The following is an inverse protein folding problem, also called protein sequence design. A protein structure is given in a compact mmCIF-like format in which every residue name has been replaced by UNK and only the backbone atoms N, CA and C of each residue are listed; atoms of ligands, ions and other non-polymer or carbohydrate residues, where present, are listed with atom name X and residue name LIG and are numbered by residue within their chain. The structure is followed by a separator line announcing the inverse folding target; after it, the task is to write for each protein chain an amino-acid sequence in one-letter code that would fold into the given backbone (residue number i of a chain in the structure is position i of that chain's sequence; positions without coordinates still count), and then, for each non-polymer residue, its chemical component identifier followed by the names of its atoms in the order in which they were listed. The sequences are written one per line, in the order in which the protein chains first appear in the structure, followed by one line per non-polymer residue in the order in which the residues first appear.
data_IF_105198560731
#
_entry.id   IF_105198560731
#
_cell.length_a   1.000
_cell.length_b   1.000
_cell.length_c   1.000
_cell.angle_alpha   90.00
_cell.angle_beta   90.00
_cell.angle_gamma   90.00
#
_symmetry.space_group_name_H-M   'P 1'
#
loop_
_entity.id
_entity.type
_entity.pdbx_description
1 polymer ?
#
# COMPACT_ATOMS: atom_id res chain seq x y z
N UNK A 1 14.51 -45.35 -13.08
CA UNK A 1 15.87 -44.91 -13.14
C UNK A 1 16.13 -44.59 -12.41
N UNK A 2 17.48 -44.84 -11.54
CA UNK A 2 17.81 -44.95 -10.16
C UNK A 2 17.40 -43.39 -8.95
N UNK A 3 16.59 -44.11 -8.31
CA UNK A 3 16.54 -43.52 -6.89
C UNK A 3 17.71 -42.73 -6.56
N UNK A 4 19.61 -42.54 -7.05
CA UNK A 4 20.16 -42.38 -5.99
C UNK A 4 19.98 -40.99 -5.39
N UNK A 5 20.14 -41.35 -4.05
CA UNK A 5 19.62 -40.09 -3.38
C UNK A 5 21.29 -39.40 -2.53
N UNK A 6 21.42 -38.33 -3.58
CA UNK A 6 22.65 -37.22 -3.11
C UNK A 6 22.57 -37.27 -1.81
N UNK A 7 23.94 -37.24 -1.11
CA UNK A 7 24.26 -36.38 0.10
C UNK A 7 24.17 -35.07 0.46
N UNK A 8 23.85 -34.31 -1.14
CA UNK A 8 23.95 -32.95 -1.15
C UNK A 8 22.95 -32.54 -2.28
N UNK A 9 21.85 -31.73 -2.51
CA UNK A 9 21.29 -31.59 -3.64
C UNK A 9 21.57 -29.59 -3.21
N UNK A 10 22.03 -28.98 -4.60
CA UNK A 10 22.11 -27.65 -4.41
C UNK A 10 21.11 -27.02 -5.60
N UNK A 11 20.82 -25.73 -4.89
CA UNK A 11 19.82 -24.99 -6.11
C UNK A 11 20.59 -24.29 -6.60
N UNK A 12 21.02 -24.31 -7.90
CA UNK A 12 21.80 -23.11 -8.49
C UNK A 12 20.67 -22.41 -9.76
N UNK A 13 21.86 -21.29 -10.12
CA UNK A 13 21.00 -20.73 -11.31
C UNK A 13 22.09 -20.02 -12.18
N UNK A 14 21.51 -19.60 -13.04
CA UNK A 14 22.50 -19.05 -14.69
C UNK A 14 22.38 -17.18 -14.69
N UNK A 15 23.57 -17.12 -14.29
CA UNK A 15 23.43 -15.14 -14.27
C UNK A 15 24.59 -14.86 -15.47
N UNK A 16 24.07 -13.74 -16.45
CA UNK A 16 25.06 -13.51 -17.53
C UNK A 16 26.13 -12.23 -16.37
N UNK A 17 25.73 -11.66 -15.19
CA UNK A 17 26.28 -11.16 -14.45
C UNK A 17 27.28 -11.90 -13.01
N UNK A 18 27.71 -12.61 -13.29
CA UNK A 18 27.38 -13.74 -12.24
C UNK A 18 28.24 -12.90 -10.66
N UNK A 19 29.13 -11.90 -10.83
CA UNK A 19 29.62 -10.69 -9.94
C UNK A 19 28.75 -11.01 -8.62
N UNK A 20 29.68 -11.55 -7.21
CA UNK A 20 29.37 -11.34 -6.22
C UNK A 20 28.74 -12.81 -5.65
N UNK A 21 28.08 -13.86 -6.50
CA UNK A 21 28.05 -15.19 -6.17
C UNK A 21 29.00 -15.55 -6.04
N UNK A 22 28.57 -17.43 -5.10
CA UNK A 22 29.31 -18.10 -5.40
C UNK A 22 29.29 -19.20 -6.91
N UNK A 23 30.20 -19.69 -7.24
CA UNK A 23 30.70 -20.40 -8.67
C UNK A 23 30.40 -21.73 -8.24
N UNK A 24 29.41 -23.17 -8.90
CA UNK A 24 29.26 -24.53 -9.22
C UNK A 24 30.31 -24.36 -10.61
N UNK A 25 31.49 -25.21 -9.24
CA UNK A 25 32.70 -25.79 -9.98
C UNK A 25 32.56 -27.21 -10.74
N UNK A 26 32.73 -27.51 -11.67
CA UNK A 26 32.51 -28.89 -12.52
C UNK A 26 34.16 -29.02 -12.82
N UNK A 27 34.16 -30.54 -13.45
CA UNK A 27 35.65 -30.84 -13.87
C UNK A 27 35.07 -32.01 -15.12
N UNK A 28 35.58 -31.94 -16.11
CA UNK A 28 35.54 -32.65 -16.75
C UNK A 28 35.48 -34.69 -16.65
N UNK A 29 33.87 -34.62 -17.32
CA UNK A 29 33.03 -36.21 -16.46
C UNK A 29 32.91 -35.89 -15.75
N UNK A 30 33.18 -35.16 -14.12
CA UNK A 30 32.97 -35.50 -13.22
C UNK A 30 31.59 -34.16 -12.68
N UNK A 31 30.78 -34.71 -11.55
CA UNK A 31 29.49 -33.89 -10.80
C UNK A 31 29.76 -32.53 -10.99
N UNK A 32 29.39 -32.01 -9.74
CA UNK A 32 29.49 -30.77 -9.32
C UNK A 32 31.03 -31.10 -7.86
N UNK A 33 31.46 -30.65 -8.30
CA UNK A 33 33.27 -30.74 -7.36
C UNK A 33 33.52 -29.72 -5.94
N UNK A 34 33.03 -28.63 -6.49
CA UNK A 34 32.76 -27.48 -5.33
C UNK A 34 32.53 -26.35 -5.82
N UNK A 35 32.17 -25.34 -4.34
CA UNK A 35 31.34 -23.68 -4.85
C UNK A 35 32.76 -22.96 -4.02
N UNK A 36 33.19 -22.14 -5.27
CA UNK A 36 34.28 -20.99 -5.21
C UNK A 36 33.08 -19.62 -5.04
N UNK A 37 33.81 -19.37 -3.94
CA UNK A 37 33.09 -17.55 -3.34
C UNK A 37 33.98 -16.62 -4.37
N UNK A 38 33.09 -15.80 -4.94
CA UNK A 38 33.92 -15.07 -5.78
C UNK A 38 34.96 -14.18 -4.99
N UNK A 39 35.55 -13.85 -3.61
CA UNK A 39 36.52 -13.44 -3.29
C UNK A 39 37.73 -14.41 -3.51
N UNK A 40 37.47 -15.41 -3.68
CA UNK A 40 38.44 -16.67 -3.72
C UNK A 40 38.33 -17.43 -4.72
N UNK A 41 37.83 -16.87 -5.44
CA UNK A 41 37.65 -17.26 -7.19
C UNK A 41 38.79 -16.45 -7.77
N UNK A 42 39.57 -17.71 -8.38
CA UNK A 42 40.56 -17.39 -10.13
C UNK A 42 39.71 -16.49 -10.95
N UNK A 43 40.10 -16.03 -12.04
CA UNK A 43 39.58 -15.00 -13.27
C UNK A 43 39.04 -16.12 -14.29
N UNK A 44 39.52 -17.33 -14.11
CA UNK A 44 38.68 -18.78 -15.01
C UNK A 44 37.69 -18.87 -13.98
N UNK A 45 37.65 -18.75 -13.01
CA UNK A 45 36.70 -19.41 -12.14
C UNK A 45 35.34 -18.37 -12.01
N UNK A 46 35.83 -17.37 -12.15
CA UNK A 46 34.78 -16.04 -11.86
C UNK A 46 34.17 -16.14 -13.16
N UNK A 47 34.36 -16.64 -14.82
CA UNK A 47 34.09 -16.46 -15.85
C UNK A 47 32.55 -17.85 -16.28
N UNK A 48 32.61 -18.48 -14.61
CA UNK A 48 31.39 -18.99 -14.68
C UNK A 48 30.55 -18.83 -14.30
N UNK A 49 28.46 -18.85 -14.97
CA UNK A 49 28.03 -18.48 -15.48
C UNK A 49 26.95 -19.20 -14.52
N UNK A 50 27.47 -20.22 -13.72
CA UNK A 50 26.56 -21.36 -12.79
C UNK A 50 26.70 -20.49 -11.58
N UNK A 51 25.75 -20.16 -10.65
CA UNK A 51 25.42 -19.01 -9.46
C UNK A 51 24.98 -20.22 -8.24
N UNK A 52 25.84 -19.96 -7.24
CA UNK A 52 25.03 -20.51 -5.95
C UNK A 52 24.10 -20.05 -5.83
N UNK A 53 22.83 -20.34 -5.14
CA UNK A 53 22.00 -19.77 -4.61
C UNK A 53 21.91 -19.71 -3.16
N UNK A 54 22.48 -20.42 -2.51
CA UNK A 54 22.73 -20.82 -1.61
C UNK A 54 22.11 -21.65 -0.46
N UNK A 55 21.25 -21.81 -1.24
CA UNK A 55 19.95 -22.67 -1.21
C UNK A 55 20.36 -24.79 -1.26
N UNK A 56 21.03 -25.53 -0.71
CA UNK A 56 20.69 -26.77 -0.44
C UNK A 56 20.28 -27.29 0.93
N UNK A 57 19.97 -28.63 0.19
CA UNK A 57 20.02 -29.69 1.78
C UNK A 57 20.72 -30.97 1.38
N UNK A 58 21.05 -30.84 2.45
CA UNK A 58 22.11 -31.95 3.40
C UNK A 58 21.39 -33.04 4.07
N UNK A 59 21.95 -34.37 3.66
CA UNK A 59 21.36 -35.22 4.24
C UNK A 59 21.70 -35.83 5.38
N UNK A 60 21.09 -35.36 6.80
CA UNK A 60 20.87 -35.36 8.39
C UNK A 60 22.00 -35.80 8.70
N UNK A 61 21.92 -37.44 8.02
CA UNK A 61 23.17 -38.24 8.76
C UNK A 61 24.61 -37.96 8.22
N UNK A 62 25.15 -36.80 6.73
CA UNK A 62 26.42 -36.18 6.64
C UNK A 62 26.94 -35.21 6.88
N UNK A 63 25.50 -34.55 7.87
CA UNK A 63 26.03 -33.29 7.99
C UNK A 63 26.82 -32.89 9.10
N UNK A 64 26.76 -33.74 10.17
CA UNK A 64 27.73 -33.73 11.76
C UNK A 64 29.50 -33.72 11.00
N UNK A 65 29.86 -34.79 9.86
CA UNK A 65 31.04 -34.81 9.71
C UNK A 65 31.33 -34.12 8.84
N UNK A 66 30.31 -33.38 8.01
CA UNK A 66 30.71 -32.54 6.67
C UNK A 66 30.83 -31.25 7.46
N UNK A 67 29.98 -30.68 8.21
CA UNK A 67 30.59 -29.42 9.38
C UNK A 67 31.64 -28.99 10.07
N UNK A 68 32.35 -30.36 10.60
CA UNK A 68 33.36 -30.63 11.29
C UNK A 68 34.85 -30.34 10.38
N UNK A 69 34.20 -30.67 9.19
CA UNK A 69 35.59 -30.69 8.29
C UNK A 69 35.55 -28.72 7.97
N UNK A 70 34.81 -28.40 7.96
CA UNK A 70 35.13 -26.75 7.93
C UNK A 70 36.26 -26.29 8.71
N UNK A 71 37.07 -25.19 7.68
CA UNK A 71 38.06 -24.34 8.36
C UNK A 71 37.71 -23.00 8.34
N UNK A 72 38.48 -21.69 8.57
CA UNK A 72 38.73 -20.26 7.72
C UNK A 72 39.95 -20.03 7.30
N UNK A 73 39.88 -20.85 6.60
CA UNK A 73 41.23 -20.66 5.92
C UNK A 73 41.24 -20.14 4.27
N UNK A 74 40.49 -19.12 4.08
CA UNK A 74 40.09 -18.33 3.45
C UNK A 74 39.97 -17.14 3.77
N UNK A 75 40.20 -15.91 2.16
CA UNK A 75 40.07 -14.64 2.42
C UNK A 75 39.58 -13.88 2.90
N UNK A 76 38.41 -14.00 3.85
CA UNK A 76 37.41 -13.34 4.85
C UNK A 76 37.75 -14.39 6.63
N UNK A 77 38.81 -14.94 6.77
CA UNK A 77 38.58 -15.70 8.04
C UNK A 77 37.50 -16.13 8.52
N UNK A 78 36.34 -16.35 7.82
CA UNK A 78 35.03 -16.92 7.59
C UNK A 78 34.96 -18.36 7.62
N UNK A 79 33.89 -19.26 8.43
CA UNK A 79 33.35 -20.78 8.20
C UNK A 79 32.39 -20.73 6.84
N UNK A 80 32.95 -21.24 5.59
CA UNK A 80 32.02 -21.03 4.57
C UNK A 80 31.06 -22.41 4.40
N UNK A 81 29.70 -22.43 4.56
CA UNK A 81 29.03 -23.33 4.11
C UNK A 81 29.18 -24.24 3.14
N UNK A 82 29.68 -23.59 2.05
CA UNK A 82 29.49 -23.46 0.86
C UNK A 82 30.90 -24.93 0.32
N UNK A 83 31.80 -24.92 1.75
CA UNK A 83 32.89 -25.55 1.49
C UNK A 83 32.76 -27.38 1.73
N UNK A 84 31.25 -27.53 2.44
CA UNK A 84 30.78 -28.71 3.09
C UNK A 84 30.72 -29.74 1.60
N UNK A 85 30.51 -28.77 0.25
CA UNK A 85 30.95 -29.28 -0.80
C UNK A 85 31.72 -30.20 -1.58
N UNK A 86 32.74 -29.67 -1.31
CA UNK A 86 34.11 -30.17 -1.83
C UNK A 86 34.28 -31.22 -0.47
N UNK A 87 33.62 -31.00 1.03
CA UNK A 87 34.33 -32.07 1.76
C UNK A 87 33.58 -33.64 1.50
N UNK A 88 32.28 -33.45 0.96
CA UNK A 88 30.89 -34.52 0.35
C UNK A 88 32.02 -34.79 -0.40
N UNK A 89 32.83 -34.04 -2.18
CA UNK A 89 33.39 -34.78 -3.09
C UNK A 89 34.55 -35.98 -2.66
N UNK A 90 35.17 -34.95 -1.70
CA UNK A 90 35.90 -35.73 -0.66
C UNK A 90 35.89 -37.23 -0.06
N UNK A 91 34.69 -36.99 0.39
CA UNK A 91 33.91 -38.18 1.02
C UNK A 91 33.51 -39.33 0.34
N UNK A 92 33.88 -38.61 -1.40
CA UNK A 92 32.65 -40.11 -1.99
C UNK A 92 31.51 -40.13 -1.67
N UNK A 93 31.11 -38.83 -1.26
CA UNK A 93 29.53 -38.65 -1.00
C UNK A 93 28.77 -37.87 -2.47
N UNK A 94 27.54 -38.19 -2.82
CA UNK A 94 27.50 -37.86 -3.90
C UNK A 94 26.55 -36.41 -3.94
N UNK A 95 26.89 -35.46 -5.03
CA UNK A 95 26.15 -33.95 -5.18
C UNK A 95 25.89 -33.83 -6.04
N UNK A 96 24.74 -33.53 -5.95
CA UNK A 96 23.95 -32.94 -7.29
C UNK A 96 23.30 -31.24 -7.07
N UNK A 97 23.71 -30.79 -8.26
CA UNK A 97 22.74 -29.39 -8.72
C UNK A 97 21.96 -29.61 -9.52
N UNK A 98 20.81 -28.83 -9.36
CA UNK A 98 19.48 -28.63 -9.54
C UNK A 98 19.62 -26.86 -10.63
N UNK A 99 19.13 -26.66 -11.76
CA UNK A 99 19.32 -25.02 -12.10
C UNK A 99 17.82 -25.14 -12.01
N UNK A 100 17.77 -23.70 -11.37
CA UNK A 100 16.38 -23.32 -10.94
C UNK A 100 15.95 -22.50 -12.26
N UNK A 101 14.79 -23.25 -12.61
CA UNK A 101 14.46 -22.65 -13.93
C UNK A 101 13.98 -21.08 -14.13
N UNK A 102 13.74 -20.52 -12.77
CA UNK A 102 13.15 -18.63 -12.67
C UNK A 102 14.54 -18.36 -11.74
N UNK A 103 15.23 -17.89 -12.50
CA UNK A 103 16.84 -17.63 -11.75
C UNK A 103 16.40 -16.12 -10.61
N UNK A 104 15.15 -15.47 -11.21
CA UNK A 104 14.84 -14.41 -10.82
C UNK A 104 14.40 -14.62 -8.75
N UNK A 105 13.88 -15.58 -9.01
CA UNK A 105 13.32 -16.17 -7.67
C UNK A 105 14.35 -16.61 -6.19
N UNK A 106 15.61 -16.83 -6.74
CA UNK A 106 16.86 -17.15 -6.05
C UNK A 106 18.00 -15.79 -5.86
N UNK A 107 17.60 -14.93 -7.09
CA UNK A 107 18.95 -13.73 -6.67
C UNK A 107 19.02 -13.22 -5.02
N UNK A 108 20.21 -12.61 -4.33
CA UNK A 108 19.69 -12.56 -3.35
C UNK A 108 20.47 -10.49 -3.11
N UNK A 109 20.16 -10.29 -2.34
CA UNK A 109 20.78 -8.60 -2.12
C UNK A 109 21.70 -8.42 -1.15
N UNK A 110 22.72 -7.94 -1.89
CA UNK A 110 23.99 -7.43 -0.78
C UNK A 110 23.58 -5.99 -0.81
N UNK A 111 22.67 -5.23 -1.71
CA UNK A 111 22.88 -3.32 -1.41
C UNK A 111 21.71 -3.17 -1.98
N UNK A 112 21.59 -1.74 -2.36
CA UNK A 112 19.86 -0.99 -2.58
C UNK A 112 19.96 -1.23 -3.71
N UNK A 113 20.42 -1.39 -4.52
CA UNK A 113 20.24 -1.49 -6.43
C UNK A 113 19.46 -3.08 -6.30
N UNK A 114 20.10 -3.78 -5.86
CA UNK A 114 19.74 -5.34 -5.94
C UNK A 114 18.66 -5.34 -5.34
N UNK A 115 17.73 -4.68 -4.28
CA UNK A 115 16.77 -5.18 -3.62
C UNK A 115 15.70 -3.96 -4.49
N UNK A 116 15.94 -3.27 -5.04
CA UNK A 116 14.96 -2.35 -5.73
C UNK A 116 14.59 -3.33 -7.38
N UNK A 117 15.93 -4.10 -7.95
CA UNK A 117 15.19 -4.68 -8.88
C UNK A 117 14.52 -6.27 -8.42
N UNK A 118 14.83 -6.68 -7.25
CA UNK A 118 13.62 -7.33 -6.63
C UNK A 118 12.76 -6.81 -6.11
N UNK A 119 12.06 -5.70 -6.03
CA UNK A 119 10.92 -5.25 -5.96
C UNK A 119 10.06 -4.90 -7.59
N UNK A 120 11.46 -4.89 -8.27
CA UNK A 120 10.67 -4.62 -9.79
C UNK A 120 10.33 -5.63 -9.96
N UNK A 121 10.84 -6.91 -9.90
CA UNK A 121 10.38 -8.27 -10.39
C UNK A 121 8.88 -8.43 -9.35
N UNK A 122 8.56 -8.13 -8.05
CA UNK A 122 7.90 -8.72 -6.91
C UNK A 122 6.65 -8.00 -7.66
N UNK A 123 6.46 -6.57 -8.31
CA UNK A 123 5.84 -5.71 -8.67
C UNK A 123 5.18 -6.20 -9.99
N UNK A 124 6.38 -7.13 -11.19
CA UNK A 124 5.83 -7.13 -12.36
C UNK A 124 4.96 -8.70 -12.14
N UNK A 125 5.15 -9.48 -11.11
CA UNK A 125 4.98 -10.63 -10.88
C UNK A 125 2.87 -10.68 -10.12
N UNK A 126 2.84 -9.51 -8.96
CA UNK A 126 1.89 -8.92 -8.66
C UNK A 126 0.79 -8.07 -9.98
N UNK A 127 1.72 -7.48 -10.60
CA UNK A 127 0.56 -6.75 -11.92
C UNK A 127 0.18 -7.87 -12.56
N UNK A 128 0.81 -8.73 -12.93
CA UNK A 128 0.44 -9.62 -14.50
C UNK A 128 -0.58 -10.45 -13.01
N UNK A 129 -0.61 -10.95 -12.17
CA UNK A 129 -1.67 -11.14 -11.40
C UNK A 129 -2.63 -10.73 -11.39
N UNK A 130 -2.49 -9.83 -10.98
CA UNK A 130 -4.15 -9.09 -11.27
C UNK A 130 -4.48 -8.82 -12.34
N UNK A 131 -3.67 -8.70 -13.66
CA UNK A 131 -4.37 -8.31 -15.07
C UNK A 131 -4.52 -9.94 -15.32
N UNK A 132 -4.47 -11.01 -15.23
CA UNK A 132 -4.53 -12.48 -15.22
C UNK A 132 -6.28 -12.64 -14.70
N UNK A 133 -6.69 -12.21 -13.37
CA UNK A 133 -7.38 -12.16 -12.63
C UNK A 133 -8.88 -11.07 -13.35
N UNK A 134 -8.35 -10.24 -14.51
CA UNK A 134 -9.13 -9.51 -14.96
C UNK A 134 -9.63 -8.23 -14.61
N UNK A 135 -8.33 -7.69 -13.57
CA UNK A 135 -8.24 -6.50 -12.95
C UNK A 135 -7.37 -5.52 -14.31
N UNK A 136 -7.82 -4.06 -14.90
CA UNK A 136 -7.07 -3.66 -16.40
C UNK A 136 -6.70 -2.52 -15.42
N UNK A 137 -5.11 -2.79 -15.43
CA UNK A 137 -4.10 -1.48 -15.06
C UNK A 137 -4.03 -1.11 -16.20
N UNK A 138 -3.93 0.29 -16.20
CA UNK A 138 -3.62 1.57 -17.04
C UNK A 138 -2.15 1.24 -17.00
N UNK A 139 -1.27 0.91 -16.45
CA UNK A 139 0.24 0.63 -16.44
C UNK A 139 0.45 -0.27 -15.69
N UNK A 140 1.31 -1.27 -16.15
CA UNK A 140 1.22 -2.59 -14.98
C UNK A 140 2.82 -2.04 -14.00
N UNK A 141 3.78 -1.17 -14.34
CA UNK A 141 5.11 -1.07 -14.10
C UNK A 141 4.35 0.44 -12.49
N UNK A 142 3.55 0.66 -12.95
CA UNK A 142 2.98 2.16 -11.88
C UNK A 142 2.03 1.78 -10.83
N UNK A 143 2.03 0.55 -10.45
CA UNK A 143 1.13 0.73 -9.43
C UNK A 143 2.02 -0.37 -8.18
N UNK A 144 1.74 -0.26 -6.92
CA UNK A 144 2.50 -0.30 -5.99
C UNK A 144 1.67 -1.63 -5.05
N UNK A 145 1.82 -2.65 -4.63
CA UNK A 145 1.13 -3.42 -3.61
C UNK A 145 1.96 -3.84 -2.63
N UNK A 146 2.08 -3.18 -1.06
CA UNK A 146 2.96 -3.71 0.05
C UNK A 146 1.86 -4.38 1.26
N UNK A 147 1.45 -5.33 0.81
CA UNK A 147 0.65 -6.72 1.56
C UNK A 147 -0.64 -7.12 0.68
N UNK A 148 -2.12 -7.20 0.96
CA UNK A 148 -2.76 -8.15 0.10
C UNK A 148 -3.69 -7.33 -0.83
N UNK A 149 -4.50 -7.37 -2.30
CA UNK A 149 -5.17 -7.26 -2.48
C UNK A 149 -6.03 -7.75 -3.50
N UNK A 150 -7.23 -7.83 -2.81
CA UNK A 150 -8.11 -8.54 -3.58
C UNK A 150 -9.17 -7.78 -3.88
N UNK A 151 -9.69 -8.25 -5.90
CA UNK A 151 -10.32 -7.38 -6.59
C UNK A 151 -11.53 -8.42 -6.71
N UNK A 152 -12.76 -7.83 -7.11
CA UNK A 152 -13.76 -8.31 -7.54
C UNK A 152 -13.85 -7.92 -9.76
N UNK A 153 -14.58 -8.09 -10.16
CA UNK A 153 -14.48 -8.18 -11.86
C UNK A 153 -15.05 -6.56 -12.03
N UNK A 154 -14.22 -6.51 -13.35
CA UNK A 154 -14.19 -5.23 -13.82
C UNK A 154 -13.98 -4.02 -13.12
N UNK A 155 -12.77 -4.57 -12.09
CA UNK A 155 -11.86 -3.16 -12.15
C UNK A 155 -10.95 -2.48 -12.53
N UNK A 156 -10.67 -1.22 -12.63
CA UNK A 156 -9.60 -0.30 -13.27
C UNK A 156 -8.95 0.42 -12.29
N UNK A 157 -7.93 0.55 -12.61
CA UNK A 157 -6.76 0.88 -11.45
C UNK A 157 -5.83 1.82 -12.35
N UNK A 158 -6.15 3.35 -12.92
CA UNK A 158 -4.39 4.31 -12.91
C UNK A 158 -3.38 4.00 -12.72
N UNK A 159 -3.16 5.10 -12.85
CA UNK A 159 -1.46 5.28 -12.55
C UNK A 159 -0.85 5.67 -11.12
N UNK A 160 0.30 4.90 -10.98
CA UNK A 160 0.90 5.66 -9.78
C UNK A 160 -0.06 5.16 -8.06
N UNK A 161 -0.82 4.12 -8.60
CA UNK A 161 -1.51 3.90 -7.43
C UNK A 161 -1.06 2.93 -5.96
N UNK A 162 -0.93 3.53 -5.23
CA UNK A 162 -0.57 2.30 -3.22
C UNK A 162 -1.76 2.03 -3.19
N UNK A 163 -1.13 0.57 -2.61
CA UNK A 163 -1.95 -0.30 -1.90
C UNK A 163 -1.25 -0.83 -0.80
N UNK A 164 -1.47 -0.52 0.54
CA UNK A 164 -0.72 -1.09 1.91
C UNK A 164 -1.57 -1.80 2.50
N UNK A 165 -1.26 -2.68 3.20
CA UNK A 165 -1.99 -3.54 4.31
C UNK A 165 -2.71 -4.71 3.55
N UNK A 166 -3.97 -4.58 4.44
CA UNK A 166 -5.45 -5.34 3.71
C UNK A 166 -6.42 -4.75 2.66
N UNK A 167 -6.33 -4.48 1.65
CA UNK A 167 -7.17 -3.76 0.63
C UNK A 167 -8.11 -5.05 0.15
N UNK A 168 -9.33 -4.68 0.25
CA UNK A 168 -10.31 -5.27 -0.83
C UNK A 168 -11.47 -4.60 -1.59
N UNK A 169 -11.44 -4.77 -2.69
CA UNK A 169 -11.83 -4.05 -3.80
C UNK A 169 -13.04 -4.83 -4.25
N UNK A 170 -14.35 -4.49 -4.34
CA UNK A 170 -15.32 -4.90 -5.38
C UNK A 170 -15.67 -4.66 -6.57
N UNK A 171 -16.70 -4.97 -7.40
CA UNK A 171 -17.06 -5.23 -8.65
C UNK A 171 -16.80 -3.83 -9.62
N UNK A 172 -16.81 -3.60 -10.69
CA UNK A 172 -16.82 -2.16 -11.12
C UNK A 172 -16.31 -0.36 -11.00
N UNK A 173 -15.66 -1.24 -9.96
CA UNK A 173 -14.76 0.11 -9.33
C UNK A 173 -13.58 0.52 -9.94
N UNK A 174 -13.54 2.09 -9.62
CA UNK A 174 -12.45 2.50 -10.55
C UNK A 174 -11.90 3.41 -10.25
N UNK A 175 -10.53 3.25 -9.74
CA UNK A 175 -9.33 4.37 -9.15
C UNK A 175 -8.72 4.76 -10.36
N UNK A 176 -8.36 6.01 -10.04
CA UNK A 176 -8.17 7.02 -10.89
C UNK A 176 -6.65 7.37 -10.33
N UNK A 177 -5.71 8.15 -10.80
CA UNK A 177 -4.58 7.99 -10.59
C UNK A 177 -3.65 8.76 -9.54
N UNK A 178 -2.39 8.22 -8.84
CA UNK A 178 -2.19 8.49 -7.70
C UNK A 178 -2.81 8.54 -6.31
N UNK A 179 -3.90 7.66 -6.48
CA UNK A 179 -4.16 6.86 -4.54
C UNK A 179 -3.79 6.32 -3.97
N UNK A 180 -3.61 6.89 -2.79
CA UNK A 180 -3.13 5.63 -1.88
C UNK A 180 -4.11 4.91 -1.09
N UNK A 181 -4.23 3.80 -0.70
CA UNK A 181 -5.30 3.26 -0.25
C UNK A 181 -4.64 1.89 1.06
N UNK A 182 -4.95 2.12 2.27
CA UNK A 182 -4.21 1.58 3.29
C UNK A 182 -5.27 0.61 3.64
N UNK A 183 -5.52 -0.38 4.60
CA UNK A 183 -6.80 -1.32 4.97
C UNK A 183 -8.37 -0.64 4.77
N UNK A 184 -8.48 -0.83 3.50
CA UNK A 184 -9.55 -0.47 3.53
C UNK A 184 -10.16 -1.15 3.25
N UNK A 185 -11.35 -1.38 3.10
CA UNK A 185 -12.54 -2.59 2.18
C UNK A 185 -13.13 -0.87 1.16
N UNK A 186 -13.55 -1.37 -0.10
CA UNK A 186 -14.56 -0.74 -1.52
C UNK A 186 -15.13 -1.24 -1.54
N UNK A 187 -16.81 -0.79 -1.55
CA UNK A 187 -17.98 -2.00 -2.24
C UNK A 187 -17.69 -1.70 -3.28
N UNK A 188 -19.35 -2.11 -4.25
CA UNK A 188 -19.23 -2.18 -6.20
C UNK A 188 -19.40 -0.57 -6.03
N UNK A 189 -19.47 -0.80 -7.78
CA UNK A 189 -19.56 0.26 -8.45
C UNK A 189 -18.80 2.08 -8.09
N UNK A 190 -17.96 1.92 -7.15
CA UNK A 190 -17.25 2.79 -6.36
C UNK A 190 -16.48 3.79 -7.55
N UNK A 191 -16.37 5.15 -7.32
CA UNK A 191 -15.35 5.66 -8.18
C UNK A 191 -14.71 6.72 -7.32
N UNK A 192 -13.23 6.00 -7.23
CA UNK A 192 -12.09 7.49 -6.27
C UNK A 192 -11.54 7.54 -7.23
N UNK A 193 -11.63 8.92 -7.18
CA UNK A 193 -10.89 10.11 -8.74
C UNK A 193 -9.88 10.38 -7.51
N UNK A 194 -8.64 10.65 -8.40
CA UNK A 194 -7.03 11.12 -8.62
C UNK A 194 -7.01 11.60 -6.96
N UNK A 195 -5.65 11.26 -6.32
CA UNK A 195 -5.19 11.87 -5.83
C UNK A 195 -5.59 11.73 -4.13
N UNK A 196 -6.52 10.81 -4.18
CA UNK A 196 -7.05 10.21 -2.90
C UNK A 196 -6.08 9.27 -1.98
N UNK A 197 -6.38 9.77 -0.45
CA UNK A 197 -5.65 9.06 0.17
C UNK A 197 -6.62 8.65 1.20
N UNK A 198 -7.04 7.38 1.44
CA UNK A 198 -7.63 6.68 2.19
C UNK A 198 -7.21 5.28 3.04
N UNK A 199 -7.71 5.68 4.39
CA UNK A 199 -7.11 4.49 5.73
C UNK A 199 -8.02 4.28 6.41
N UNK A 200 -7.75 2.59 7.15
CA UNK A 200 -8.73 1.90 7.99
C UNK A 200 -9.92 2.50 7.99
N UNK A 201 -10.66 2.17 6.91
CA UNK A 201 -12.36 2.77 6.31
C UNK A 201 -12.78 2.12 5.55
N UNK A 202 -14.20 1.92 5.68
CA UNK A 202 -15.18 1.25 5.34
C UNK A 202 -16.33 1.66 4.29
N UNK A 203 -15.74 1.75 2.90
CA UNK A 203 -16.46 2.48 1.84
C UNK A 203 -17.73 1.42 1.22
N UNK A 204 -18.75 1.77 1.41
CA UNK A 204 -20.20 0.98 0.95
C UNK A 204 -20.05 1.19 -0.75
N UNK A 205 -21.64 1.08 -1.54
CA UNK A 205 -21.77 0.63 -3.13
C UNK A 205 -21.51 2.23 -3.40
N UNK A 206 -21.23 2.44 -4.47
CA UNK A 206 -21.70 3.42 -5.18
C UNK A 206 -21.55 5.04 -4.84
N UNK A 207 -20.17 4.70 -3.99
CA UNK A 207 -19.23 5.60 -3.29
C UNK A 207 -18.65 6.88 -4.66
N UNK A 208 -18.85 7.90 -4.68
CA UNK A 208 -17.89 8.55 -4.80
C UNK A 208 -16.57 9.75 -4.21
N UNK A 209 -15.68 9.44 -4.35
CA UNK A 209 -14.53 9.96 -3.77
C UNK A 209 -13.36 10.78 -4.18
N UNK A 210 -13.30 12.33 -3.57
CA UNK A 210 -12.48 13.19 -4.75
C UNK A 210 -12.68 13.98 -5.30
N UNK A 211 -12.13 14.48 -6.63
CA UNK A 211 -10.25 14.17 -5.99
C UNK A 211 -10.14 14.95 -5.06
N UNK A 212 -8.53 14.92 -4.31
CA UNK A 212 -7.84 15.41 -3.56
C UNK A 212 -8.89 15.52 -2.02
N UNK A 213 -9.45 13.97 -1.85
CA UNK A 213 -9.96 13.84 -0.29
C UNK A 213 -9.23 12.79 0.32
N UNK A 214 -8.99 13.17 1.78
CA UNK A 214 -8.25 12.25 2.53
C UNK A 214 -9.26 12.06 3.60
N UNK A 215 -9.36 10.64 3.37
CA UNK A 215 -10.26 9.69 4.85
C UNK A 215 -9.37 9.20 5.17
N UNK A 216 -9.69 9.29 6.71
CA UNK A 216 -9.15 8.76 7.60
C UNK A 216 -9.43 7.50 8.73
N UNK A 217 -8.98 7.10 9.81
CA UNK A 217 -9.37 5.64 10.46
C UNK A 217 -10.96 5.74 10.75
N UNK A 218 -11.50 4.62 10.87
CA UNK A 218 -12.37 4.92 11.57
C UNK A 218 -13.86 5.51 10.53
N UNK A 219 -13.83 5.60 9.53
CA UNK A 219 -14.75 6.32 8.64
C UNK A 219 -15.45 5.39 8.05
N UNK A 220 -16.64 5.76 8.07
CA UNK A 220 -17.69 4.70 7.29
C UNK A 220 -18.16 5.96 5.93
N UNK A 221 -18.36 5.45 4.81
CA UNK A 221 -19.03 6.30 4.14
C UNK A 221 -20.23 5.08 3.80
N UNK A 222 -21.40 5.57 3.69
CA UNK A 222 -22.49 4.41 3.31
C UNK A 222 -23.21 4.58 1.92
N UNK A 223 -23.70 3.68 1.13
CA UNK A 223 -24.44 3.74 -0.12
C UNK A 223 -24.98 5.04 -0.68
N UNK A 224 -24.01 5.16 -2.31
CA UNK A 224 -24.67 6.31 -2.65
C UNK A 224 -23.68 7.49 -2.22
N UNK A 225 -23.20 7.45 -1.11
CA UNK A 225 -22.66 9.06 -0.23
C UNK A 225 -21.53 9.50 -1.41
N UNK A 226 -21.25 10.62 -0.80
CA UNK A 226 -20.39 11.41 -2.22
C UNK A 226 -19.16 12.25 -1.26
N UNK A 227 -17.88 12.38 -1.49
CA UNK A 227 -17.08 12.69 -0.95
C UNK A 227 -16.20 13.32 -2.01
N UNK A 228 -16.52 15.01 -2.34
CA UNK A 228 -15.46 15.58 -2.90
C UNK A 228 -14.17 15.52 -2.69
N UNK A 229 -13.54 17.18 -2.84
CA UNK A 229 -12.41 17.83 -2.97
C UNK A 229 -11.97 18.48 -1.77
N UNK A 230 -10.91 18.68 -1.25
CA UNK A 230 -10.32 18.71 -0.09
C UNK A 230 -11.16 18.72 1.32
N UNK A 231 -11.67 17.54 1.09
CA UNK A 231 -12.25 17.11 2.27
C UNK A 231 -11.44 16.25 2.72
N UNK A 232 -11.53 16.18 4.35
CA UNK A 232 -10.99 15.43 5.49
C UNK A 232 -12.16 14.76 5.91
N UNK A 233 -12.51 13.36 6.29
CA UNK A 233 -12.86 12.86 7.17
C UNK A 233 -12.30 11.85 8.14
N UNK A 234 -12.50 11.94 9.12
CA UNK A 234 -12.04 11.21 10.06
C UNK A 234 -13.56 10.48 11.61
N UNK A 235 -13.31 9.12 11.71
CA UNK A 235 -14.28 8.76 12.55
C UNK A 235 -15.68 9.12 12.55
N UNK A 236 -15.82 8.92 11.41
CA UNK A 236 -17.29 9.19 11.11
C UNK A 236 -18.20 8.58 10.16
N UNK A 237 -19.56 8.97 10.12
CA UNK A 237 -20.15 8.06 9.50
C UNK A 237 -21.22 8.83 7.83
N UNK A 238 -20.65 8.79 6.99
CA UNK A 238 -21.69 9.47 6.12
C UNK A 238 -22.82 8.67 5.27
N UNK A 239 -23.93 8.96 5.81
CA UNK A 239 -24.94 8.38 5.63
C UNK A 239 -25.31 8.07 3.71
N UNK A 240 -26.72 7.48 3.63
CA UNK A 240 -26.72 7.03 2.26
C UNK A 240 -26.88 8.00 1.49
N UNK A 241 -26.79 8.68 0.44
CA UNK A 241 -26.40 9.22 -0.28
C UNK A 241 -26.52 10.61 -0.02
N UNK A 242 -25.65 11.18 1.26
CA UNK A 242 -25.25 12.32 1.90
C UNK A 242 -24.42 12.76 1.23
N UNK A 243 -23.75 13.89 1.06
CA UNK A 243 -22.45 14.60 0.13
C UNK A 243 -22.01 15.81 1.15
N UNK A 244 -20.77 15.21 0.87
CA UNK A 244 -19.68 16.29 1.36
C UNK A 244 -18.51 16.79 0.38
N UNK A 245 -19.07 17.97 -0.16
CA UNK A 245 -18.39 18.04 -1.70
C UNK A 245 -16.84 19.00 -1.69
N UNK A 246 -16.73 19.84 -0.86
CA UNK A 246 -15.89 20.65 -0.72
C UNK A 246 -15.39 21.52 0.60
N UNK A 247 -14.19 21.57 0.65
CA UNK A 247 -13.27 22.04 1.73
C UNK A 247 -13.59 22.20 3.00
N UNK A 248 -13.89 20.83 3.43
CA UNK A 248 -14.56 20.43 4.78
C UNK A 248 -13.75 19.55 5.47
N UNK A 249 -13.99 19.63 7.12
CA UNK A 249 -13.54 18.81 8.10
C UNK A 249 -14.61 18.23 8.80
N UNK A 250 -14.98 16.41 8.33
CA UNK A 250 -15.61 15.73 9.65
C UNK A 250 -14.92 15.57 10.66
N UNK A 251 -15.20 15.01 11.40
CA UNK A 251 -14.24 15.02 12.76
C UNK A 251 -15.14 14.24 13.82
N UNK A 252 -15.29 12.87 13.96
CA UNK A 252 -15.98 12.47 15.47
C UNK A 252 -17.56 12.44 15.12
N UNK A 253 -18.15 12.58 13.77
CA UNK A 253 -19.54 12.82 13.21
C UNK A 253 -19.86 11.44 12.89
N UNK A 254 -21.66 11.72 13.10
CA UNK A 254 -22.53 10.38 12.91
C UNK A 254 -23.67 11.47 11.49
N UNK A 255 -23.32 11.56 10.46
CA UNK A 255 -24.37 12.13 9.49
C UNK A 255 -25.24 11.25 8.78
N UNK A 256 -26.64 11.29 8.73
CA UNK A 256 -27.47 10.69 8.49
C UNK A 256 -28.03 10.51 6.62
N UNK A 257 -28.70 10.47 6.68
CA UNK A 257 -29.28 9.92 4.83
C UNK A 257 -29.69 11.03 4.10
N UNK A 258 -29.24 11.35 3.31
CA UNK A 258 -29.71 12.86 2.40
C UNK A 258 -29.55 13.86 2.82
N UNK A 259 -28.67 13.88 3.60
CA UNK A 259 -28.01 15.41 4.12
C UNK A 259 -27.04 16.24 2.72
N UNK A 260 -26.88 16.96 2.90
CA UNK A 260 -25.87 18.28 1.98
C UNK A 260 -25.03 18.82 2.93
N UNK A 261 -23.74 18.50 2.87
CA UNK A 261 -22.81 19.65 3.55
C UNK A 261 -22.07 20.50 3.03
N UNK A 262 -22.72 21.99 3.15
CA UNK A 262 -22.00 23.17 2.42
C UNK A 262 -20.30 23.38 2.49
N UNK A 263 -19.89 23.61 1.16
CA UNK A 263 -18.60 24.38 1.25
C UNK A 263 -17.94 24.65 2.75
N UNK A 264 -17.05 24.31 3.00
CA UNK A 264 -16.18 25.19 4.46
C UNK A 264 -16.74 24.72 5.39
N UNK A 265 -17.50 23.98 5.46
CA UNK A 265 -17.94 23.08 7.12
C UNK A 265 -17.17 22.75 8.07
N UNK A 266 -17.52 22.63 9.10
CA UNK A 266 -15.95 22.29 10.16
C UNK A 266 -17.20 21.89 11.07
N UNK A 267 -16.86 20.66 11.61
CA UNK A 267 -17.04 20.04 12.86
C UNK A 267 -16.17 20.33 13.83
N UNK A 268 -16.03 20.85 14.96
CA UNK A 268 -15.11 21.81 15.97
C UNK A 268 -15.33 20.61 17.46
N UNK A 269 -14.45 19.31 16.83
CA UNK A 269 -14.68 18.19 17.77
C UNK A 269 -13.67 18.03 18.93
N UNK A 270 -13.12 19.50 19.00
CA UNK A 270 -11.76 18.78 20.00
C UNK A 270 -11.75 20.52 20.50
N UNK A 271 -11.30 20.74 22.07
CA UNK A 271 -11.65 21.38 23.10
C UNK A 271 -10.54 22.01 23.66
N UNK A 272 -9.38 21.40 23.42
CA UNK A 272 -8.29 21.30 24.26
C UNK A 272 -7.51 20.11 24.90
N UNK A 273 -8.66 19.36 25.52
CA UNK A 273 -8.61 18.15 25.89
C UNK A 273 -9.13 16.82 25.91
N UNK A 274 -10.39 17.47 25.45
CA UNK A 274 -11.87 15.91 25.21
C UNK A 274 -11.95 16.06 23.61
N UNK A 275 -12.46 15.01 22.91
CA UNK A 275 -13.24 15.09 21.62
C UNK A 275 -14.67 14.94 22.08
N UNK A 276 -15.31 15.57 21.43
CA UNK A 276 -16.80 15.49 21.38
C UNK A 276 -17.41 15.10 20.12
N UNK A 277 -18.99 14.42 19.88
CA UNK A 277 -19.60 14.04 18.80
C UNK A 277 -20.53 15.10 18.62
N UNK A 278 -20.34 15.39 16.59
CA UNK A 278 -21.31 16.31 16.30
C UNK A 278 -22.68 15.11 15.70
N UNK A 279 -23.95 15.25 15.65
CA UNK A 279 -24.95 14.46 15.07
C UNK A 279 -25.77 14.95 14.16
N UNK A 280 -25.85 14.79 12.79
CA UNK A 280 -26.68 15.41 12.04
C UNK A 280 -27.54 14.22 11.34
N UNK A 281 -28.77 14.77 11.49
CA UNK A 281 -29.87 13.80 11.38
C UNK A 281 -30.38 13.66 9.91
N UNK A 282 -30.89 12.84 9.35
CA UNK A 282 -31.54 12.71 7.69
C UNK A 282 -31.81 14.23 7.67
N UNK A 283 -31.56 14.49 6.26
CA UNK A 283 -32.50 15.43 5.47
C UNK A 283 -31.92 16.79 5.90
N UNK A 284 -31.09 16.55 6.26
CA UNK A 284 -30.75 18.33 6.90
C UNK A 284 -29.52 18.78 5.96
N UNK A 285 -30.19 20.04 5.73
CA UNK A 285 -29.08 20.79 4.78
C UNK A 285 -28.37 22.23 5.74
N UNK A 286 -27.00 21.62 5.64
CA UNK A 286 -25.53 22.55 6.23
C UNK A 286 -25.36 23.64 5.14
N UNK A 287 -25.67 24.72 5.38
CA UNK A 287 -25.06 25.75 4.71
C UNK A 287 -23.70 26.13 4.94
N UNK A 288 -22.78 26.62 3.68
CA UNK A 288 -21.40 26.80 3.29
C UNK A 288 -20.84 27.49 4.77
N UNK A 289 -19.48 27.60 5.25
CA UNK A 289 -19.16 27.93 5.87
C UNK A 289 -19.58 27.52 7.27
N UNK A 290 -19.74 27.15 7.86
CA UNK A 290 -20.52 26.91 9.35
C UNK A 290 -19.89 26.04 10.15
N UNK A 291 -19.46 26.40 11.04
CA UNK A 291 -18.48 26.02 12.27
C UNK A 291 -19.66 25.24 13.24
N UNK A 292 -19.73 23.89 13.37
CA UNK A 292 -20.02 22.85 14.62
C UNK A 292 -20.17 22.62 15.40
N UNK A 293 -20.13 23.01 16.50
CA UNK A 293 -19.58 22.96 18.29
C UNK A 293 -20.06 21.80 18.91
N UNK A 294 -19.24 20.97 18.63
CA UNK A 294 -19.37 19.75 19.64
C UNK A 294 -19.26 19.87 21.07
N UNK A 295 -19.93 19.23 21.51
CA UNK A 295 -21.24 18.39 21.23
C UNK A 295 -22.88 18.94 20.94
N UNK A 296 -23.13 18.36 19.59
CA UNK A 296 -24.30 19.27 19.12
C UNK A 296 -24.92 18.22 18.26
N UNK A 297 -26.11 18.33 18.04
CA UNK A 297 -27.46 17.95 17.54
C UNK A 297 -28.06 18.29 16.39
N UNK A 298 -28.14 18.38 14.85
CA UNK A 298 -28.69 19.01 13.80
C UNK A 298 -30.41 18.12 13.82
N UNK A 299 -31.10 18.47 14.08
CA UNK A 299 -31.99 17.88 14.20
C UNK A 299 -32.95 17.17 12.89
N UNK A 300 -33.53 16.59 12.31
CA UNK A 300 -33.93 16.25 11.26
C UNK A 300 -34.79 17.21 10.17
N UNK A 301 -34.42 17.20 8.80
CA UNK A 301 -34.76 18.02 7.97
C UNK A 301 -34.50 20.01 8.45
N UNK A 302 -33.81 20.32 9.19
CA UNK A 302 -33.39 21.51 9.88
C UNK A 302 -32.39 22.31 8.60
N UNK A 303 -32.53 23.36 8.26
CA UNK A 303 -31.18 23.89 7.86
C UNK A 303 -30.38 25.20 8.41
N UNK A 304 -28.97 24.83 8.35
CA UNK A 304 -28.05 25.83 8.83
C UNK A 304 -27.53 26.77 7.83
N UNK A 305 -28.17 28.15 8.24
CA UNK A 305 -27.59 29.18 7.50
C UNK A 305 -26.01 29.02 7.34
N UNK A 306 -25.97 30.02 6.19
CA UNK A 306 -24.04 30.00 5.68
C UNK A 306 -24.08 30.89 7.13
N UNK A 307 -22.60 30.54 6.92
CA UNK A 307 -21.39 31.13 7.87
C UNK A 307 -21.90 31.37 9.78
N UNK A 308 -23.10 30.34 9.65
CA UNK A 308 -23.39 30.22 11.40
C UNK A 308 -22.28 29.46 12.21
N UNK A 309 -21.95 29.93 13.29
CA UNK A 309 -21.51 29.16 14.13
C UNK A 309 -22.72 28.44 14.88
N UNK A 310 -22.69 27.42 15.09
CA UNK A 310 -23.71 25.96 15.84
C UNK A 310 -23.51 25.72 17.21
N UNK A 311 -24.02 26.29 18.15
CA UNK A 311 -23.43 26.31 19.84
C UNK A 311 -24.48 25.15 20.36
N UNK A 312 -26.00 25.25 20.00
CA UNK A 312 -27.08 24.56 20.59
C UNK A 312 -27.33 23.50 19.56
N UNK A 313 -27.95 22.32 19.96
CA UNK A 313 -29.11 21.61 19.35
C UNK A 313 -30.45 22.18 18.45
N UNK A 314 -30.50 21.76 17.01
CA UNK A 314 -31.62 22.40 16.57
C UNK A 314 -33.00 21.71 16.46
N UNK A 315 -34.03 22.25 16.37
CA UNK A 315 -35.20 21.62 16.32
C UNK A 315 -35.70 20.98 15.00
N UNK A 316 -36.52 20.16 14.89
CA UNK A 316 -36.95 19.99 13.40
C UNK A 316 -37.67 20.39 12.52
N UNK A 317 -37.00 20.21 11.07
CA UNK A 317 -37.49 21.09 10.07
C UNK A 317 -37.73 22.47 10.04
N UNK A 318 -36.45 23.69 11.29
CA UNK A 318 -36.15 24.67 11.95
C UNK A 318 -35.08 25.25 10.96
N UNK A 319 -35.00 26.71 10.58
CA UNK A 319 -33.71 27.28 10.53
C UNK A 319 -32.90 27.61 11.32
N UNK A 320 -32.00 27.03 11.88
CA UNK A 320 -30.83 27.58 12.71
C UNK A 320 -29.66 28.24 12.16
N UNK A 321 -29.63 29.79 12.65
CA UNK A 321 -28.76 30.70 12.22
C UNK A 321 -28.03 31.68 13.30
N UNK A 322 -26.71 31.62 13.01
CA UNK A 322 -26.01 32.42 13.97
C UNK A 322 -25.33 33.81 12.74
N UNK A 323 -25.73 34.75 12.55
CA UNK A 323 -25.33 36.01 11.83
C UNK A 323 -25.35 37.41 12.38
N UNK A 324 -24.34 38.22 12.23
CA UNK A 324 -24.63 39.26 12.07
C UNK A 324 -25.59 40.29 11.17
N UNK A 325 -26.30 41.20 11.19
CA UNK A 325 -26.80 42.07 10.59
C UNK A 325 -25.89 43.41 9.53
N UNK A 326 -26.04 42.58 8.92
CA UNK A 326 -25.14 43.52 7.14
C UNK A 326 -25.26 44.86 7.43
N UNK A 327 -23.99 45.25 7.08
CA UNK A 327 -23.88 46.64 7.02
C UNK A 327 -22.91 47.15 5.86
N UNK A 328 -23.61 48.46 5.18
CA UNK A 328 -22.63 48.55 3.81
C UNK A 328 -21.92 50.18 4.77
N UNK A 329 -20.21 50.56 4.67
CA UNK A 329 -19.81 51.64 5.49
C UNK A 329 -19.57 52.75 4.00
N UNK A 330 -20.64 53.55 3.53
CA UNK A 330 -20.35 54.49 2.54
C UNK A 330 -18.86 55.55 2.67
N UNK A 331 -17.98 55.52 1.39
CA UNK A 331 -16.86 56.01 1.90
C UNK A 331 -15.67 55.58 1.94
N UNK A 332 -15.90 54.21 2.20
CA UNK A 332 -14.23 53.32 2.60
C UNK A 332 -13.55 53.59 1.21
N UNK A 333 -12.43 53.55 1.34
CA UNK A 333 -11.25 54.17 0.47
C UNK A 333 -10.26 52.73 1.03
N UNK A 334 -10.15 52.03 0.25
CA UNK A 334 -9.15 50.82 0.15
C UNK A 334 -7.32 51.07 0.37
N UNK A 335 -7.16 51.02 1.30
CA UNK A 335 -5.13 51.83 1.05
C UNK A 335 -4.74 51.28 -0.04
N UNK A 336 -3.77 51.93 -0.06
CA UNK A 336 -3.11 52.51 -1.53
C UNK A 336 -1.46 52.01 -0.99
N UNK A 337 -1.25 51.41 -1.48
CA UNK A 337 0.76 51.55 -1.55
C UNK A 337 1.36 52.99 -2.04
N UNK A 338 1.88 53.60 -1.17
CA UNK A 338 3.16 54.26 -1.18
C UNK A 338 3.71 53.65 -2.26
N UNK A 339 4.21 54.77 -3.43
CA UNK A 339 4.74 54.45 -4.84
C UNK A 339 6.47 55.02 -3.65
N UNK A 340 7.28 54.24 -3.29
CA UNK A 340 8.40 55.14 -3.10
C UNK A 340 9.58 55.15 -4.25
#
# INVERSE_FOLDING_TARGET
SDKENPAINILSFIDANPTGYGRIVRHDGQGVTGIVEEKDASDEIRKITECNSGIMIIQGNAVENLLSQLDNNNQQKEYYLTDVVKHAVNASLKVKSTICPQPREVLGVNNQVQLEQLESIRREWISLQLMTDGVKLFDSKRIDVRGHLSTGENVTIDVNCIFNGECSIGNNVKIGAGCVINNTSIGDDCEILPNCVIEDSQIENKVTIGPFARIRPETVLQDNSKVGNFVEIKKSTVGVGSKVNHLTYIGDCTIGKGVNIGAGVITCNYDGAYKHQTIIEDDVFVGSDCQLVAPVTLAKGSTIGAGSTITKNTSTNQLALSRSKQISIKGWDRPKKEIK
#
